data_IF_891521829303
#
_entry.id   IF_891521829303
#
_cell.length_a   1.000
_cell.length_b   1.000
_cell.length_c   1.000
_cell.angle_alpha   90.00
_cell.angle_beta   90.00
_cell.angle_gamma   90.00
#
_symmetry.space_group_name_H-M   'P 1'
#
loop_
_entity.id
_entity.type
_entity.pdbx_description
1 polymer ?
#
# COMPACT_ATOMS: atom_id res chain seq x y z
N UNK A 1 -1.09 -15.61 16.33
CA UNK A 1 -0.81 -15.70 14.95
C UNK A 1 0.58 -16.22 14.45
N UNK A 2 0.75 -16.78 13.22
CA UNK A 2 2.05 -16.70 12.76
C UNK A 2 2.47 -15.61 11.41
N UNK A 3 3.54 -14.83 11.70
CA UNK A 3 3.58 -13.65 10.81
C UNK A 3 4.47 -14.76 10.02
N UNK A 4 5.30 -14.06 9.01
CA UNK A 4 5.71 -14.36 7.53
C UNK A 4 5.32 -14.21 6.36
N UNK A 5 5.86 -14.30 5.00
CA UNK A 5 5.30 -14.06 4.09
C UNK A 5 4.45 -14.94 3.19
N UNK A 6 2.95 -14.51 2.97
CA UNK A 6 1.92 -15.51 2.82
C UNK A 6 2.37 -16.36 0.97
N UNK A 7 2.66 -17.25 0.51
CA UNK A 7 2.71 -17.37 -1.06
C UNK A 7 2.04 -18.68 -1.27
N UNK A 8 1.00 -18.84 -2.01
CA UNK A 8 0.32 -19.93 -2.69
C UNK A 8 -0.69 -20.13 -1.65
N UNK A 9 -0.89 -21.32 -1.84
CA UNK A 9 -2.28 -21.91 -0.62
C UNK A 9 -2.23 -21.35 0.46
N UNK A 10 -0.91 -20.81 1.19
CA UNK A 10 -1.02 -20.12 2.51
C UNK A 10 -1.72 -18.76 2.45
N UNK A 11 -1.87 -18.01 1.05
CA UNK A 11 -2.52 -16.91 1.11
C UNK A 11 -3.81 -17.00 1.82
N UNK A 12 -4.24 -17.91 1.58
CA UNK A 12 -5.82 -18.27 1.99
C UNK A 12 -6.17 -18.97 3.65
N UNK A 13 -4.89 -18.59 4.59
CA UNK A 13 -5.11 -18.19 5.82
C UNK A 13 -5.12 -16.72 6.36
N UNK A 14 -5.99 -16.27 6.57
CA UNK A 14 -5.70 -15.19 7.00
C UNK A 14 -5.45 -14.78 8.22
N UNK A 15 -4.78 -13.61 8.57
CA UNK A 15 -4.43 -12.75 9.68
C UNK A 15 -5.45 -12.67 11.34
N UNK A 16 -6.15 -13.63 11.40
CA UNK A 16 -7.29 -13.84 12.28
C UNK A 16 -7.34 -15.02 13.14
N UNK A 17 -7.53 -14.44 14.67
CA UNK A 17 -7.77 -14.78 15.38
C UNK A 17 -9.02 -15.14 16.00
N UNK A 18 -8.94 -17.27 15.93
CA UNK A 18 -10.38 -17.64 16.19
C UNK A 18 -10.74 -18.14 17.60
N UNK A 19 -11.82 -17.47 18.04
CA UNK A 19 -12.03 -17.99 19.96
C UNK A 19 -12.25 -19.27 19.86
N UNK A 20 -11.61 -20.24 21.01
CA UNK A 20 -12.30 -21.43 21.34
C UNK A 20 -14.25 -21.29 21.43
N UNK A 21 -14.48 -19.70 22.07
CA UNK A 21 -15.86 -19.68 22.58
C UNK A 21 -16.29 -18.14 22.72
N UNK A 22 -17.30 -17.71 21.93
CA UNK A 22 -17.81 -16.28 21.92
C UNK A 22 -18.47 -15.70 23.13
N UNK A 23 -18.48 -16.15 23.93
CA UNK A 23 -19.01 -16.38 24.79
C UNK A 23 -18.53 -14.76 26.14
N UNK A 24 -19.19 -13.70 25.80
CA UNK A 24 -17.89 -12.28 26.93
C UNK A 24 -17.87 -12.96 28.43
N UNK A 25 -18.15 -13.56 28.57
CA UNK A 25 -17.85 -14.00 29.85
C UNK A 25 -16.89 -14.87 30.30
N UNK A 26 -16.69 -15.92 29.40
CA UNK A 26 -15.73 -17.03 29.39
C UNK A 26 -14.40 -16.30 29.24
N UNK A 27 -14.06 -16.78 30.69
CA UNK A 27 -12.18 -16.63 30.99
C UNK A 27 -11.11 -16.97 29.59
N UNK A 28 -11.72 -17.92 28.82
CA UNK A 28 -11.00 -18.05 27.76
C UNK A 28 -11.19 -17.88 26.62
N UNK A 29 -12.21 -16.53 26.65
CA UNK A 29 -12.46 -15.65 25.33
C UNK A 29 -10.93 -15.33 24.56
N UNK A 30 -10.70 -14.96 23.64
CA UNK A 30 -9.50 -14.38 22.91
C UNK A 30 -9.15 -13.00 23.63
N UNK A 31 -7.96 -12.91 23.67
CA UNK A 31 -7.62 -11.75 24.07
C UNK A 31 -6.01 -11.31 23.30
N UNK A 32 -5.75 -10.35 23.73
CA UNK A 32 -4.68 -9.42 23.01
C UNK A 32 -3.88 -8.87 23.90
N UNK A 33 -3.11 -8.74 24.25
CA UNK A 33 -1.99 -7.66 25.44
C UNK A 33 -1.21 -7.12 24.97
N UNK A 34 -0.88 -5.67 25.03
CA UNK A 34 -0.01 -5.05 24.16
C UNK A 34 0.53 -3.98 25.32
N UNK A 35 1.79 -3.79 25.12
CA UNK A 35 2.89 -2.50 26.11
C UNK A 35 3.85 -1.74 25.20
N UNK A 36 4.05 -0.72 25.34
CA UNK A 36 4.57 0.09 24.83
C UNK A 36 4.79 0.31 22.93
N UNK A 37 3.69 0.20 23.00
CA UNK A 37 3.13 -0.08 21.54
C UNK A 37 4.08 -1.64 21.01
N UNK A 38 4.16 -2.30 21.33
CA UNK A 38 4.36 -4.31 21.14
C UNK A 38 3.67 -5.04 21.82
N UNK A 39 2.67 -6.30 20.37
CA UNK A 39 2.26 -6.91 21.32
C UNK A 39 2.88 -8.00 22.30
N UNK A 40 2.72 -8.11 23.45
CA UNK A 40 3.04 -9.17 24.32
C UNK A 40 2.49 -10.54 24.57
N UNK A 41 0.98 -10.41 24.47
CA UNK A 41 0.38 -12.02 24.42
C UNK A 41 -0.68 -11.59 23.55
N UNK A 42 -0.92 -13.23 23.15
CA UNK A 42 -2.26 -13.18 22.09
C UNK A 42 -2.90 -14.78 22.39
N UNK A 43 -4.05 -14.62 22.81
CA UNK A 43 -4.66 -16.46 23.41
C UNK A 43 -5.47 -16.08 23.82
N UNK A 44 -6.39 -17.45 24.68
CA UNK A 44 -7.30 -17.79 25.32
C UNK A 44 -6.62 -16.47 26.65
N UNK A 45 -7.94 -15.56 27.05
CA UNK A 45 -7.60 -14.78 27.97
C UNK A 45 -7.00 -14.61 29.34
N UNK A 46 -7.31 -16.22 30.07
CA UNK A 46 -6.42 -16.23 30.98
C UNK A 46 -5.06 -16.74 31.00
N UNK A 47 -4.44 -17.23 29.67
CA UNK A 47 -3.35 -17.10 29.34
C UNK A 47 -2.64 -16.44 29.13
N UNK A 48 -3.11 -14.98 28.65
CA UNK A 48 -2.81 -13.74 28.44
C UNK A 48 -2.50 -13.17 29.68
N UNK A 49 -3.48 -13.18 30.74
CA UNK A 49 -3.40 -12.70 31.95
C UNK A 49 -2.00 -13.52 32.22
N UNK A 50 -1.97 -14.97 32.86
CA UNK A 50 -0.45 -15.01 33.03
C UNK A 50 0.25 -14.72 32.06
N UNK A 51 0.35 -14.80 30.88
CA UNK A 51 1.50 -14.14 30.01
C UNK A 51 1.72 -12.30 30.84
N UNK A 52 1.37 -11.47 31.19
CA UNK A 52 0.94 -10.48 31.84
C UNK A 52 2.09 -10.45 32.92
N UNK A 53 1.31 -11.59 34.25
CA UNK A 53 1.86 -11.58 34.91
C UNK A 53 3.33 -12.25 35.16
N UNK A 54 3.52 -13.03 34.29
CA UNK A 54 4.74 -13.80 34.24
C UNK A 54 5.83 -12.87 33.44
N UNK A 55 5.52 -11.77 32.87
CA UNK A 55 6.49 -10.79 31.69
C UNK A 55 6.70 -9.86 32.88
N UNK A 56 6.03 -9.81 34.16
CA UNK A 56 6.09 -8.91 35.10
C UNK A 56 5.73 -7.23 34.49
N UNK A 57 4.65 -7.88 33.95
CA UNK A 57 3.80 -6.36 33.49
C UNK A 57 2.87 -5.84 34.43
N UNK A 58 2.93 -4.38 35.12
CA UNK A 58 1.62 -3.69 35.63
C UNK A 58 0.48 -4.25 35.63
N UNK A 59 -0.34 -5.16 35.40
CA UNK A 59 -1.55 -5.22 35.01
C UNK A 59 -2.70 -4.25 35.19
N UNK A 60 -2.68 -3.78 36.37
CA UNK A 60 -3.37 -2.45 36.19
C UNK A 60 -3.13 -1.27 35.79
N UNK A 61 -2.36 -1.10 34.89
CA UNK A 61 -1.63 -0.05 33.90
C UNK A 61 -2.31 -0.33 32.12
N UNK A 62 -3.11 -1.48 32.44
CA UNK A 62 -3.97 -1.82 30.82
C UNK A 62 -4.86 -1.15 31.06
N UNK A 63 -5.17 -0.60 29.95
CA UNK A 63 -6.80 0.16 29.49
C UNK A 63 -7.35 -1.12 28.83
N UNK A 64 -8.19 -1.56 28.81
CA UNK A 64 -9.60 -2.45 28.64
C UNK A 64 -9.99 -2.31 27.13
N UNK A 65 -9.92 -2.68 26.25
CA UNK A 65 -10.74 -2.64 25.04
C UNK A 65 -11.67 -3.77 24.95
N UNK A 66 -13.20 -3.61 25.49
CA UNK A 66 -13.73 -4.54 24.44
C UNK A 66 -14.36 -4.62 22.73
N UNK A 67 -14.01 -5.80 22.53
CA UNK A 67 -14.26 -6.31 21.36
C UNK A 67 -16.19 -6.26 20.70
N UNK A 68 -16.58 -6.56 21.82
CA UNK A 68 -17.77 -6.37 21.79
C UNK A 68 -18.21 -7.71 20.86
N UNK A 69 -17.88 -8.71 21.24
CA UNK A 69 -18.06 -9.70 19.72
C UNK A 69 -17.52 -9.43 18.25
N UNK A 70 -16.95 -8.30 18.04
CA UNK A 70 -16.56 -8.22 16.53
C UNK A 70 -15.18 -8.63 16.58
N UNK A 71 -15.23 -9.05 15.31
CA UNK A 71 -13.61 -9.20 15.08
C UNK A 71 -12.76 -8.48 15.25
N UNK A 72 -11.67 -9.05 15.75
CA UNK A 72 -9.95 -8.16 15.64
C UNK A 72 -8.73 -8.97 14.29
N UNK A 73 -8.40 -7.68 13.68
CA UNK A 73 -7.41 -8.16 12.88
C UNK A 73 -6.39 -7.27 13.05
N UNK A 74 -4.91 -7.22 12.24
CA UNK A 74 -4.25 -6.20 12.67
C UNK A 74 -4.74 -5.50 11.57
N UNK A 75 -3.99 -4.17 12.25
CA UNK A 75 -4.19 -3.05 11.19
C UNK A 75 -4.28 -3.09 9.93
N UNK A 76 -4.83 -2.68 9.13
CA UNK A 76 -4.62 -2.57 7.76
C UNK A 76 -3.33 -1.70 7.03
N UNK A 77 -3.06 -2.00 5.93
CA UNK A 77 -1.61 -1.28 5.11
C UNK A 77 -1.85 -1.29 4.02
N UNK A 78 -1.56 0.06 3.31
CA UNK A 78 -2.25 0.55 2.00
C UNK A 78 -0.57 0.75 1.66
N UNK A 79 -0.50 -0.50 0.67
CA UNK A 79 1.20 -0.82 0.61
C UNK A 79 1.09 0.43 -0.95
N UNK A 80 0.42 1.18 -1.26
CA UNK A 80 0.69 1.64 -2.58
C UNK A 80 -0.46 2.90 -2.53
N UNK A 81 -0.05 4.31 -2.40
CA UNK A 81 -0.99 5.27 -2.77
C UNK A 81 0.22 6.39 -3.10
N UNK A 82 -0.45 7.57 -4.12
CA UNK A 82 -0.20 9.14 -3.95
C UNK A 82 -0.62 10.08 -3.96
N UNK A 83 -0.66 9.47 -1.64
CA UNK A 83 -1.54 10.60 -1.12
C UNK A 83 -1.34 12.02 -1.49
N UNK A 84 -0.20 12.82 -1.54
CA UNK A 84 0.23 14.02 -1.47
C UNK A 84 -0.30 14.62 -3.35
N UNK A 85 -1.33 15.16 -3.17
CA UNK A 85 -1.71 15.97 -4.46
C UNK A 85 -2.37 17.38 -4.10
N UNK A 86 -2.30 18.62 -5.32
CA UNK A 86 -3.29 19.33 -4.84
C UNK A 86 -4.01 19.15 -6.59
N UNK A 87 -5.19 19.83 -6.81
CA UNK A 87 -6.22 19.88 -7.47
C UNK A 87 -7.27 18.47 -7.19
N UNK A 88 -8.05 18.48 -8.45
CA UNK A 88 -8.45 17.08 -8.65
C UNK A 88 -8.93 16.64 -10.18
N UNK A 89 -9.18 15.99 -10.72
CA UNK A 89 -9.23 15.24 -12.06
C UNK A 89 -10.55 14.96 -12.84
N UNK A 90 -11.96 15.34 -12.13
CA UNK A 90 -12.96 14.84 -12.26
C UNK A 90 -13.80 15.51 -13.84
N UNK A 91 -13.16 16.60 -14.29
CA UNK A 91 -13.23 16.87 -15.72
C UNK A 91 -12.81 15.67 -16.50
N UNK A 92 -12.09 14.62 -16.61
CA UNK A 92 -11.45 13.85 -17.02
C UNK A 92 -12.28 12.60 -16.95
N UNK A 93 -12.95 12.21 -16.02
CA UNK A 93 -14.21 11.32 -15.68
C UNK A 93 -15.06 11.69 -16.93
N UNK A 94 -15.84 12.63 -17.65
CA UNK A 94 -16.26 12.75 -18.64
C UNK A 94 -16.01 12.60 -19.92
N UNK A 95 -14.55 12.55 -19.96
CA UNK A 95 -13.71 12.33 -21.04
C UNK A 95 -13.98 10.91 -21.47
N UNK A 96 -13.68 10.06 -20.51
CA UNK A 96 -14.05 8.65 -20.53
C UNK A 96 -14.63 7.87 -20.49
N UNK A 97 -16.15 8.38 -20.08
CA UNK A 97 -17.27 8.32 -20.05
C UNK A 97 -17.66 8.18 -21.80
N UNK A 98 -17.13 9.34 -22.26
CA UNK A 98 -17.05 9.64 -23.95
C UNK A 98 -16.52 8.46 -24.96
N UNK A 99 -15.42 7.72 -24.28
CA UNK A 99 -14.54 6.48 -24.51
C UNK A 99 -13.16 7.27 -25.28
N UNK A 100 -12.63 8.61 -24.22
CA UNK A 100 -11.14 8.79 -24.17
C UNK A 100 -10.35 7.71 -23.51
N UNK A 101 -9.10 6.95 -24.29
CA UNK A 101 -8.62 6.33 -23.61
C UNK A 101 -7.52 7.68 -22.53
N UNK A 102 -6.84 6.80 -21.28
CA UNK A 102 -6.05 7.16 -20.84
C UNK A 102 -4.91 8.31 -21.31
N UNK A 103 -3.88 7.26 -22.40
CA UNK A 103 -3.36 7.86 -23.40
C UNK A 103 -3.50 9.15 -24.37
N UNK A 104 -4.63 9.12 -24.69
CA UNK A 104 -5.27 10.57 -25.34
C UNK A 104 -5.49 11.49 -24.25
N UNK A 105 -5.81 11.04 -22.93
CA UNK A 105 -6.18 12.41 -21.63
C UNK A 105 -4.65 13.10 -21.74
N UNK A 106 -4.01 12.25 -21.74
CA UNK A 106 -2.12 12.75 -21.37
C UNK A 106 -1.58 13.58 -22.17
N UNK A 107 -2.46 12.90 -23.71
CA UNK A 107 -1.70 13.52 -24.85
C UNK A 107 -2.46 14.55 -25.39
N UNK A 108 -3.28 15.08 -24.61
CA UNK A 108 -3.76 16.27 -25.17
C UNK A 108 -3.47 17.56 -23.65
N UNK A 109 -2.80 17.07 -22.87
CA UNK A 109 -2.21 17.44 -22.16
C UNK A 109 -3.28 17.68 -20.89
N UNK A 110 -4.11 16.84 -20.68
CA UNK A 110 -4.39 17.06 -19.59
C UNK A 110 -4.20 16.49 -18.69
N UNK A 111 -4.27 14.98 -17.85
CA UNK A 111 -4.15 13.83 -17.58
C UNK A 111 -3.37 14.27 -16.38
N UNK A 112 -1.94 13.22 -16.03
CA UNK A 112 -1.22 13.61 -14.98
C UNK A 112 -0.62 14.54 -14.63
N UNK A 113 0.00 15.52 -16.26
CA UNK A 113 0.16 16.70 -16.45
C UNK A 113 -0.60 18.29 -15.37
N UNK A 114 -2.07 17.95 -15.28
CA UNK A 114 -2.86 18.95 -14.33
C UNK A 114 -2.70 18.98 -13.07
N UNK A 115 -2.49 17.49 -12.51
CA UNK A 115 -1.93 17.30 -10.98
C UNK A 115 -0.57 17.97 -10.57
N UNK A 116 0.44 17.88 -11.57
CA UNK A 116 1.70 18.58 -11.50
C UNK A 116 1.69 19.58 -11.30
N UNK A 117 0.74 20.88 -12.54
CA UNK A 117 1.21 22.21 -12.23
C UNK A 117 0.42 21.97 -10.82
N UNK A 118 -0.71 21.43 -10.71
CA UNK A 118 -1.43 22.59 -9.14
C UNK A 118 -0.37 21.57 -8.05
N UNK A 119 0.01 20.67 -7.72
CA UNK A 119 0.84 20.73 -7.10
C UNK A 119 2.30 20.98 -6.65
N UNK A 120 3.20 21.67 -7.92
CA UNK A 120 4.10 22.64 -8.16
C UNK A 120 3.38 23.22 -7.71
N UNK A 121 2.36 24.12 -7.62
CA UNK A 121 1.97 25.39 -7.27
C UNK A 121 1.23 25.27 -5.71
N UNK A 122 1.16 24.11 -5.07
CA UNK A 122 0.55 24.34 -4.08
C UNK A 122 1.84 24.66 -2.72
N UNK A 123 1.34 25.18 -2.04
CA UNK A 123 2.34 25.07 -0.98
C UNK A 123 2.26 23.75 -0.19
N UNK A 124 3.70 23.47 0.95
CA UNK A 124 3.56 22.32 1.52
C UNK A 124 2.31 22.16 3.07
N UNK A 125 2.30 23.31 3.43
CA UNK A 125 0.91 23.25 4.49
C UNK A 125 -0.19 22.81 3.51
N UNK A 126 -0.72 23.55 2.32
CA UNK A 126 -1.83 22.59 1.53
C UNK A 126 -2.03 21.29 1.04
N UNK A 127 -0.62 20.95 1.07
CA UNK A 127 -0.65 19.25 0.88
C UNK A 127 -0.63 18.75 2.21
N UNK A 128 -0.38 18.88 3.32
CA UNK A 128 -0.18 18.24 4.17
C UNK A 128 -1.93 18.92 4.97
N UNK A 129 -2.59 19.57 4.58
CA UNK A 129 -3.98 19.54 4.55
C UNK A 129 -4.34 18.61 4.10
N UNK A 130 -4.27 18.68 3.28
CA UNK A 130 -5.03 17.18 2.11
C UNK A 130 -4.55 16.07 2.40
N UNK A 131 -3.11 15.83 2.79
CA UNK A 131 -2.88 14.55 3.40
C UNK A 131 -3.73 13.87 4.49
N UNK A 132 -3.52 15.29 5.79
CA UNK A 132 -4.10 14.86 7.05
C UNK A 132 -5.88 14.87 6.74
N UNK A 133 -6.54 15.14 5.91
CA UNK A 133 -8.26 14.81 5.70
C UNK A 133 -7.76 13.54 5.18
N UNK A 134 -6.98 12.85 4.59
CA UNK A 134 -7.64 11.28 3.65
C UNK A 134 -6.81 10.73 4.79
N UNK A 135 -5.54 10.81 5.17
CA UNK A 135 -5.38 9.84 6.56
C UNK A 135 -6.28 9.80 7.62
N UNK A 136 -7.00 10.93 7.55
CA UNK A 136 -8.36 10.62 8.93
C UNK A 136 -9.25 9.58 8.23
N UNK A 137 -9.72 10.04 7.21
CA UNK A 137 -10.65 8.74 5.95
C UNK A 137 -10.15 7.23 5.97
N UNK A 138 -8.48 7.23 5.67
CA UNK A 138 -8.49 5.65 5.66
C UNK A 138 -7.92 5.37 6.85
N UNK A 139 -7.92 6.30 8.29
CA UNK A 139 -8.02 5.48 9.69
C UNK A 139 -9.00 5.55 10.00
N UNK A 140 -10.22 5.78 9.52
CA UNK A 140 -11.98 5.74 9.74
C UNK A 140 -12.27 4.47 9.35
N UNK A 141 -11.68 4.02 8.15
CA UNK A 141 -11.89 2.32 7.69
C UNK A 141 -10.69 1.35 8.07
N UNK A 142 -9.51 1.56 8.79
CA UNK A 142 -8.71 0.81 9.84
C UNK A 142 -7.05 0.70 8.84
N UNK A 143 -7.08 2.06 8.36
CA UNK A 143 -5.53 1.57 8.05
C UNK A 143 -5.02 2.40 8.79
N UNK A 144 -3.54 1.45 9.28
CA UNK A 144 -2.57 2.09 10.60
C UNK A 144 -1.33 2.26 10.13
N UNK A 145 -1.19 1.81 8.78
CA UNK A 145 0.25 2.15 7.66
C UNK A 145 -0.44 2.72 6.52
N UNK A 146 0.45 3.18 5.81
CA UNK A 146 0.21 3.79 4.09
C UNK A 146 1.52 4.28 3.89
N UNK A 147 1.76 3.84 2.54
CA UNK A 147 2.88 4.27 1.67
C UNK A 147 2.35 5.51 1.29
N UNK A 148 3.42 6.60 1.18
CA UNK A 148 2.98 7.81 0.08
C UNK A 148 4.24 8.02 -0.50
N UNK A 149 3.96 8.20 -2.21
CA UNK A 149 4.83 8.10 -2.91
C UNK A 149 4.77 9.64 -3.72
N UNK A 150 5.71 10.32 -3.57
CA UNK A 150 6.15 11.54 -4.62
C UNK A 150 5.60 11.30 -5.41
N UNK A 151 6.27 12.27 -7.04
CA UNK A 151 5.80 11.96 -8.75
C UNK A 151 4.98 12.75 -9.22
N UNK A 152 4.22 13.51 -8.21
CA UNK A 152 3.45 14.76 -8.82
C UNK A 152 4.14 16.00 -8.74
N UNK A 153 5.30 16.07 -8.60
CA UNK A 153 6.44 16.98 -8.85
C UNK A 153 7.14 17.25 -10.16
N UNK A 154 8.07 16.24 -10.43
CA UNK A 154 8.73 15.60 -11.73
C UNK A 154 10.03 16.73 -12.02
N UNK A 155 9.95 17.43 -10.90
CA UNK A 155 11.42 18.11 -10.36
C UNK A 155 11.97 18.06 -8.88
N UNK A 156 13.24 18.59 -8.51
CA UNK A 156 13.98 18.43 -7.84
C UNK A 156 13.16 19.02 -6.35
N UNK A 157 12.89 19.96 -6.50
CA UNK A 157 12.22 20.93 -5.46
C UNK A 157 10.85 20.37 -4.97
N UNK A 158 10.21 20.16 -6.32
CA UNK A 158 8.49 19.62 -5.53
C UNK A 158 8.96 18.13 -4.93
N UNK A 159 9.31 17.00 -5.96
CA UNK A 159 9.73 16.21 -5.00
C UNK A 159 10.12 15.74 -3.96
N UNK A 160 10.91 16.78 -3.26
CA UNK A 160 11.40 16.74 -2.06
C UNK A 160 10.47 16.92 -1.16
N UNK A 161 10.14 18.29 -1.66
CA UNK A 161 8.66 19.10 -0.69
C UNK A 161 7.55 17.59 -0.37
N UNK A 162 7.60 17.12 -1.98
CA UNK A 162 6.14 16.13 -1.36
C UNK A 162 7.34 15.00 -0.26
N UNK A 163 7.83 14.56 -0.28
CA UNK A 163 8.34 13.50 0.80
C UNK A 163 8.72 14.21 2.34
N UNK A 164 9.12 15.19 2.36
CA UNK A 164 9.10 16.28 3.81
C UNK A 164 7.85 16.18 4.24
N UNK A 165 7.08 16.39 3.29
CA UNK A 165 5.19 16.70 3.73
C UNK A 165 4.81 15.19 4.24
N UNK A 166 4.93 14.51 3.60
CA UNK A 166 4.95 12.72 3.84
C UNK A 166 5.91 12.45 5.05
N UNK A 167 6.81 12.75 5.55
CA UNK A 167 7.50 12.44 6.38
C UNK A 167 7.17 13.05 8.08
N UNK A 168 6.33 14.71 7.45
CA UNK A 168 5.95 15.19 8.38
C UNK A 168 4.57 14.84 9.28
N UNK A 169 3.69 14.11 8.02
CA UNK A 169 2.31 13.55 8.63
C UNK A 169 2.45 12.80 9.20
N UNK A 170 3.73 11.77 9.47
CA UNK A 170 4.04 10.20 9.80
C UNK A 170 4.10 10.64 10.96
N UNK A 171 4.86 12.21 11.12
CA UNK A 171 5.08 12.50 12.98
C UNK A 171 3.70 13.17 13.42
N UNK A 172 2.91 13.88 12.63
CA UNK A 172 1.98 14.40 13.83
C UNK A 172 1.17 13.59 14.10
N UNK A 173 1.14 12.49 12.62
CA UNK A 173 -0.48 11.85 12.68
C UNK A 173 -0.60 10.34 13.80
N UNK A 174 -1.43 9.62 13.55
CA UNK A 174 -1.63 8.43 14.33
C UNK A 174 -1.10 7.21 13.43
N UNK A 175 -1.55 7.64 11.89
CA UNK A 175 -0.89 6.74 10.84
C UNK A 175 0.65 6.82 10.53
N UNK A 176 1.01 5.60 10.27
CA UNK A 176 2.46 5.70 10.05
C UNK A 176 2.26 5.90 8.56
N UNK A 177 3.49 6.68 8.13
CA UNK A 177 3.46 6.90 6.67
C UNK A 177 5.31 6.23 6.06
N UNK A 178 5.07 5.66 4.82
CA UNK A 178 6.10 5.37 4.55
C UNK A 178 6.47 5.64 2.69
N UNK A 179 7.55 7.19 3.16
CA UNK A 179 7.46 7.95 2.06
C UNK A 179 8.50 6.70 1.27
N UNK A 180 8.01 7.19 -0.35
CA UNK A 180 8.67 6.56 -1.37
C UNK A 180 8.81 7.82 -2.48
N UNK A 181 10.30 7.75 -3.21
CA UNK A 181 10.70 8.52 -3.85
C UNK A 181 9.98 7.92 -5.20
N UNK A 182 9.15 8.18 -6.33
CA UNK A 182 8.66 8.25 -7.47
C UNK A 182 9.13 8.82 -8.51
N UNK A 183 10.76 8.73 -8.91
CA UNK A 183 11.32 9.76 -9.83
C UNK A 183 10.98 9.48 -11.25
N UNK A 184 10.26 8.29 -11.92
CA UNK A 184 9.98 8.47 -12.80
C UNK A 184 8.18 8.29 -12.81
N UNK A 185 7.59 9.29 -12.73
CA UNK A 185 6.24 8.86 -12.74
C UNK A 185 5.73 8.93 -14.23
N UNK A 186 6.28 10.00 -14.61
CA UNK A 186 6.32 11.17 -16.06
C UNK A 186 7.03 11.46 -16.60
N UNK A 187 7.56 11.73 -18.41
CA UNK A 187 8.25 12.78 -18.46
C UNK A 187 7.51 14.38 -18.01
N UNK A 188 8.32 15.15 -17.53
CA UNK A 188 8.19 16.80 -17.24
C UNK A 188 7.73 17.24 -18.80
N UNK A 189 6.96 18.30 -18.76
CA UNK A 189 6.13 19.10 -19.62
C UNK A 189 7.19 19.65 -20.37
N UNK A 190 8.43 20.05 -19.76
CA UNK A 190 9.68 21.05 -19.96
C UNK A 190 10.39 20.46 -21.20
N UNK A 191 10.75 18.54 -21.12
CA UNK A 191 11.29 17.57 -22.08
C UNK A 191 10.13 16.59 -22.76
N UNK A 192 8.69 16.84 -23.12
CA UNK A 192 7.77 16.01 -23.86
C UNK A 192 8.52 16.16 -24.93
N UNK A 193 8.96 17.56 -25.34
CA UNK A 193 8.30 17.65 -27.02
C UNK A 193 9.97 17.57 -27.10
N UNK A 194 11.22 17.09 -26.87
CA UNK A 194 12.29 16.63 -26.97
C UNK A 194 12.45 14.77 -27.31
N UNK A 195 13.17 14.33 -28.62
CA UNK A 195 13.82 13.45 -28.56
C UNK A 195 13.77 12.33 -27.62
N UNK A 196 14.72 13.50 -27.31
CA UNK A 196 15.64 12.87 -25.78
C UNK A 196 15.51 13.28 -24.66
N UNK A 197 13.94 13.41 -24.28
CA UNK A 197 13.14 13.63 -23.24
C UNK A 197 12.90 12.72 -21.85
N UNK A 198 12.95 11.78 -22.16
CA UNK A 198 13.02 10.96 -21.12
C UNK A 198 14.28 10.55 -20.95
N UNK A 199 14.93 10.34 -21.53
CA UNK A 199 15.97 9.75 -21.61
C UNK A 199 16.94 10.99 -20.52
N UNK A 200 17.35 12.14 -21.08
CA UNK A 200 17.53 13.34 -20.50
C UNK A 200 17.11 13.56 -18.81
N UNK A 201 15.79 12.70 -18.49
CA UNK A 201 14.96 13.23 -17.24
C UNK A 201 15.61 11.99 -16.62
N UNK A 202 15.66 10.89 -17.14
CA UNK A 202 15.77 10.10 -16.37
C UNK A 202 17.31 9.64 -15.92
N UNK A 203 18.22 10.65 -16.42
CA UNK A 203 19.44 10.82 -16.73
C UNK A 203 19.52 11.51 -15.38
N UNK A 204 18.85 12.59 -14.96
CA UNK A 204 18.94 14.02 -14.09
C UNK A 204 18.30 13.44 -12.88
N UNK A 205 17.07 12.42 -12.74
CA UNK A 205 16.61 11.76 -12.09
C UNK A 205 17.91 11.18 -11.04
N UNK A 206 18.60 10.00 -11.89
CA UNK A 206 19.62 9.39 -11.66
C UNK A 206 21.08 10.20 -11.17
N UNK A 207 21.23 11.05 -11.75
CA UNK A 207 22.24 11.52 -11.50
C UNK A 207 22.35 12.84 -10.22
N UNK A 208 21.14 13.69 -9.98
CA UNK A 208 20.58 14.84 -9.38
C UNK A 208 19.57 14.45 -8.54
N UNK A 209 18.28 13.82 -8.48
CA UNK A 209 17.61 13.82 -7.63
C UNK A 209 17.49 13.26 -6.35
N UNK A 210 18.26 11.42 -7.06
CA UNK A 210 18.44 10.31 -6.41
C UNK A 210 19.31 11.04 -5.00
N UNK A 211 20.49 11.56 -5.31
CA UNK A 211 21.49 12.12 -4.02
C UNK A 211 20.74 12.99 -3.22
N UNK A 212 20.36 13.95 -3.80
CA UNK A 212 19.57 14.98 -2.82
C UNK A 212 17.90 14.32 -2.37
N UNK A 213 17.03 13.21 -2.48
CA UNK A 213 16.83 12.18 -1.28
C UNK A 213 17.50 11.81 -0.69
N UNK A 214 18.46 11.34 -1.18
CA UNK A 214 19.29 10.43 0.04
C UNK A 214 19.63 11.75 1.21
N UNK A 215 20.38 12.93 0.87
CA UNK A 215 20.51 13.53 1.68
C UNK A 215 19.22 14.16 2.60
N UNK A 216 18.12 14.15 2.00
CA UNK A 216 16.99 14.68 2.86
C UNK A 216 16.73 13.49 3.98
N UNK A 217 16.78 11.88 3.39
CA UNK A 217 16.63 11.46 4.36
C UNK A 217 15.43 10.62 4.93
N UNK A 218 14.35 10.79 4.13
CA UNK A 218 13.31 10.70 4.13
C UNK A 218 12.28 9.22 3.20
N UNK A 219 12.95 9.15 2.10
CA UNK A 219 12.42 7.67 1.28
C UNK A 219 12.94 6.79 1.76
N UNK A 220 12.18 5.98 1.62
CA UNK A 220 12.91 4.50 2.24
C UNK A 220 12.75 3.44 1.06
N UNK A 221 12.77 3.62 -0.17
CA UNK A 221 12.17 3.63 -1.93
C UNK A 221 12.41 4.31 -2.83
N UNK A 222 12.53 4.02 -4.09
CA UNK A 222 12.50 4.52 -5.53
C UNK A 222 12.02 3.41 -6.08
N UNK A 223 10.78 4.21 -6.52
CA UNK A 223 9.48 3.71 -7.67
C UNK A 223 10.04 4.23 -8.82
N UNK A 224 9.38 3.62 -9.99
CA UNK A 224 9.08 4.18 -11.75
C UNK A 224 8.09 3.75 -11.87
N UNK A 225 7.59 4.38 -12.89
CA UNK A 225 6.30 3.83 -13.93
C UNK A 225 7.07 3.10 -15.61
N UNK A 226 7.12 1.84 -15.22
CA UNK A 226 7.64 1.42 -16.26
C UNK A 226 6.96 0.84 -17.31
N UNK A 227 6.28 1.65 -18.19
CA UNK A 227 5.30 1.66 -19.06
C UNK A 227 5.44 2.26 -20.87
N UNK A 228 4.67 1.25 -21.45
CA UNK A 228 5.15 1.68 -23.14
C UNK A 228 4.53 3.35 -23.08
N UNK A 229 5.06 4.00 -23.74
CA UNK A 229 5.15 5.25 -24.31
C UNK A 229 5.18 6.76 -22.98
N UNK A 230 6.21 5.54 -22.02
CA UNK A 230 6.20 6.53 -20.59
C UNK A 230 7.54 5.89 -20.52
N UNK A 231 8.13 5.38 -20.02
CA UNK A 231 9.38 5.08 -19.75
C UNK A 231 9.77 3.17 -19.80
N UNK A 232 11.27 3.50 -20.37
CA UNK A 232 11.49 1.83 -21.15
C UNK A 232 11.84 1.07 -19.86
N UNK A 233 11.99 -0.01 -20.10
CA UNK A 233 12.81 -1.36 -19.17
C UNK A 233 14.22 -0.51 -19.19
N UNK A 234 14.75 0.13 -20.14
CA UNK A 234 16.33 0.53 -19.66
C UNK A 234 16.50 1.58 -18.69
N UNK A 235 15.80 2.32 -19.50
CA UNK A 235 15.51 4.04 -18.50
C UNK A 235 15.00 3.58 -16.91
N UNK A 236 14.32 2.56 -16.53
CA UNK A 236 13.58 2.34 -15.38
C UNK A 236 14.87 1.29 -14.60
N UNK A 237 15.67 0.47 -15.25
CA UNK A 237 16.92 -0.11 -14.76
C UNK A 237 17.72 0.66 -14.04
N UNK A 238 18.08 1.64 -14.66
CA UNK A 238 19.12 2.87 -15.28
C UNK A 238 18.79 3.61 -13.68
N UNK A 239 17.47 4.28 -13.22
CA UNK A 239 16.73 4.84 -12.28
C UNK A 239 17.08 4.09 -10.70
N UNK A 240 16.85 2.78 -11.25
CA UNK A 240 16.22 1.79 -9.53
C UNK A 240 18.07 1.28 -9.54
N UNK A 241 19.32 1.17 -10.41
CA UNK A 241 20.25 0.75 -10.06
C UNK A 241 20.54 2.08 -9.20
N UNK A 242 20.36 3.62 -9.63
CA UNK A 242 21.04 4.39 -8.87
C UNK A 242 20.41 4.65 -7.72
N UNK A 243 19.53 4.21 -7.04
CA UNK A 243 18.73 4.71 -6.36
C UNK A 243 19.13 2.95 -5.12
N UNK A 244 19.10 2.08 -6.05
CA UNK A 244 19.63 0.95 -4.94
C UNK A 244 21.29 0.85 -4.34
N UNK A 245 22.11 1.28 -5.72
CA UNK A 245 23.77 1.57 -5.26
C UNK A 245 23.51 2.79 -4.15
N UNK A 246 22.41 3.61 -3.91
CA UNK A 246 22.72 4.05 -2.34
C UNK A 246 21.64 3.91 -1.35
N UNK A 247 20.76 2.70 -1.16
CA UNK A 247 19.98 2.25 -0.50
C UNK A 247 18.92 2.38 0.01
N UNK A 248 18.39 2.87 -1.11
CA UNK A 248 16.79 2.64 -1.61
C UNK A 248 16.10 1.70 -2.37
N UNK A 249 15.20 0.78 -1.65
CA UNK A 249 14.41 -0.16 -2.04
C UNK A 249 13.82 -0.05 -3.54
N UNK A 250 14.06 -1.00 -4.46
CA UNK A 250 13.52 -0.47 -5.71
C UNK A 250 11.71 -0.80 -5.51
N UNK A 251 11.35 -0.55 -6.13
CA UNK A 251 9.83 -0.71 -6.97
C UNK A 251 9.16 -0.36 -7.61
N UNK A 252 8.10 -0.72 -8.21
CA UNK A 252 7.95 -0.81 -9.82
C UNK A 252 6.36 -0.50 -10.43
N UNK A 253 5.12 0.63 -10.73
CA UNK A 253 4.57 0.53 -11.18
C UNK A 253 4.75 -0.56 -12.61
N UNK A 254 3.99 -1.62 -12.65
CA UNK A 254 4.60 -2.77 -13.79
C UNK A 254 3.52 -3.15 -14.94
N UNK A 255 3.51 -2.90 -15.93
CA UNK A 255 2.56 -3.50 -16.82
C UNK A 255 1.32 -3.52 -16.28
N UNK A 256 0.95 -1.64 -16.20
CA UNK A 256 -0.84 -1.43 -16.30
C UNK A 256 -1.56 -1.39 -17.50
N UNK A 257 -0.99 -1.01 -18.67
CA UNK A 257 -1.60 -0.48 -19.83
C UNK A 257 -1.28 -1.63 -20.70
N UNK A 258 -0.37 -2.04 -20.81
CA UNK A 258 0.53 -2.82 -21.79
C UNK A 258 1.99 -4.35 -21.08
N UNK A 259 1.94 -5.39 -21.51
CA UNK A 259 3.08 -6.07 -21.35
C UNK A 259 4.32 -5.14 -22.15
N UNK A 260 5.15 -4.38 -20.67
CA UNK A 260 6.12 -3.68 -20.90
C UNK A 260 7.36 -3.92 -20.57
N UNK A 261 7.35 -5.22 -19.87
CA UNK A 261 8.77 -5.56 -19.15
C UNK A 261 8.95 -5.16 -17.70
N UNK A 262 7.90 -4.85 -16.97
CA UNK A 262 7.97 -4.33 -15.81
C UNK A 262 7.97 -5.56 -14.85
N UNK A 263 7.12 -6.45 -14.97
CA UNK A 263 6.98 -7.55 -13.92
C UNK A 263 8.36 -8.41 -13.66
N UNK A 264 9.13 -8.65 -15.49
CA UNK A 264 10.27 -8.95 -15.65
C UNK A 264 11.55 -8.42 -14.74
N UNK A 265 11.47 -7.23 -15.45
CA UNK A 265 12.49 -6.16 -14.43
C UNK A 265 12.38 -6.08 -13.03
N UNK A 266 11.22 -5.93 -12.36
CA UNK A 266 10.96 -5.88 -10.93
C UNK A 266 11.93 -7.69 -10.37
N UNK A 267 11.40 -8.40 -10.92
CA UNK A 267 12.13 -9.71 -10.73
C UNK A 267 13.81 -9.61 -10.73
N UNK A 268 13.97 -9.00 -12.16
CA UNK A 268 15.61 -9.38 -11.80
C UNK A 268 16.10 -8.29 -10.88
N UNK A 269 15.64 -6.86 -10.49
CA UNK A 269 16.77 -6.26 -9.73
C UNK A 269 16.33 -6.26 -7.93
N UNK A 270 15.37 -7.42 -8.03
CA UNK A 270 15.09 -7.97 -6.27
C UNK A 270 14.46 -6.79 -6.04
N UNK A 271 13.20 -6.04 -6.55
CA UNK A 271 12.42 -4.99 -6.00
C UNK A 271 11.66 -5.63 -4.60
N UNK A 272 10.91 -4.67 -4.07
CA UNK A 272 10.08 -5.43 -2.93
C UNK A 272 8.46 -5.67 -3.31
N UNK A 273 8.40 -4.63 -4.60
CA UNK A 273 7.13 -4.64 -5.07
C UNK A 273 6.79 -4.83 -6.67
N UNK A 274 6.38 -5.37 -7.09
CA UNK A 274 6.01 -5.09 -8.50
C UNK A 274 4.30 -5.00 -8.44
N UNK A 275 3.94 -3.68 -9.44
CA UNK A 275 2.52 -3.04 -8.92
C UNK A 275 1.87 -3.25 -9.94
N UNK A 276 0.31 -2.77 -10.13
CA UNK A 276 -0.43 -2.71 -11.02
C UNK A 276 -0.58 -4.54 -11.32
N UNK A 277 -0.11 -4.92 -12.19
CA UNK A 277 0.37 -6.09 -13.12
C UNK A 277 -1.13 -5.94 -13.67
N UNK A 278 -1.76 -5.50 -14.07
CA UNK A 278 -3.24 -5.07 -14.93
C UNK A 278 -3.44 -6.19 -16.13
N UNK A 279 -1.96 -6.23 -16.86
CA UNK A 279 -1.78 -6.44 -18.18
C UNK A 279 -0.82 -7.15 -18.39
N UNK A 280 0.02 -8.10 -17.17
CA UNK A 280 1.78 -8.70 -16.91
C UNK A 280 1.60 -9.75 -18.35
N UNK A 281 3.17 -9.72 -18.93
CA UNK A 281 3.43 -11.10 -19.88
C UNK A 281 3.30 -12.28 -19.32
N UNK A 282 2.98 -13.16 -19.83
CA UNK A 282 3.21 -14.76 -19.63
C UNK A 282 5.04 -14.96 -18.60
N UNK A 283 5.62 -14.22 -19.86
CA UNK A 283 7.39 -14.15 -19.39
C UNK A 283 7.50 -13.66 -18.08
N UNK A 284 6.71 -12.28 -17.57
CA UNK A 284 6.63 -11.84 -16.24
C UNK A 284 5.97 -12.44 -15.34
N UNK A 285 5.19 -12.82 -15.48
CA UNK A 285 4.79 -13.51 -14.16
C UNK A 285 5.34 -14.78 -13.75
N UNK A 286 5.98 -15.66 -14.59
CA UNK A 286 7.21 -16.51 -14.67
C UNK A 286 8.43 -15.95 -13.89
N UNK A 287 8.43 -14.62 -14.73
CA UNK A 287 10.16 -14.02 -13.60
C UNK A 287 9.16 -14.07 -12.18
N UNK A 288 8.15 -13.45 -11.65
CA UNK A 288 7.88 -12.78 -10.33
C UNK A 288 7.72 -14.35 -9.99
N UNK A 289 7.13 -15.62 -10.26
CA UNK A 289 6.95 -17.09 -9.46
C UNK A 289 8.56 -17.37 -9.26
N UNK A 290 9.34 -17.41 -10.33
CA UNK A 290 10.65 -17.53 -10.30
C UNK A 290 11.39 -16.54 -9.05
N UNK A 291 11.22 -15.38 -9.09
CA UNK A 291 11.89 -14.24 -7.91
C UNK A 291 10.75 -15.36 -6.61
N UNK A 292 9.52 -15.58 -6.67
CA UNK A 292 8.96 -15.92 -5.27
C UNK A 292 9.86 -17.16 -4.66
N UNK A 293 10.56 -17.48 -5.19
CA UNK A 293 11.61 -18.67 -4.41
C UNK A 293 12.64 -18.48 -3.70
N UNK A 294 13.01 -16.77 -3.63
CA UNK A 294 14.18 -15.83 -3.46
C UNK A 294 13.95 -16.02 -1.83
N UNK A 295 14.65 -15.66 -0.87
CA UNK A 295 15.02 -15.36 0.37
C UNK A 295 13.79 -13.72 0.88
N UNK A 296 13.75 -13.19 -0.36
CA UNK A 296 13.42 -11.79 -0.15
C UNK A 296 12.96 -11.48 -1.79
N UNK A 297 11.18 -12.55 -1.85
CA UNK A 297 10.62 -12.06 -3.34
C UNK A 297 9.45 -10.98 -3.62
N UNK A 298 9.94 -10.51 -4.50
CA UNK A 298 8.76 -9.45 -5.09
C UNK A 298 7.19 -10.10 -4.89
N UNK A 299 7.20 -8.74 -4.04
CA UNK A 299 5.48 -8.99 -3.72
C UNK A 299 4.50 -8.25 -4.90
N UNK A 300 3.41 -9.16 -5.67
CA UNK A 300 3.09 -8.26 -6.66
C UNK A 300 1.77 -7.50 -5.74
N UNK A 301 1.89 -6.04 -5.91
CA UNK A 301 0.69 -5.81 -5.45
C UNK A 301 -0.84 -5.37 -6.50
N UNK A 302 -1.74 -5.46 -6.10
CA UNK A 302 -2.63 -5.65 -7.41
C UNK A 302 -3.57 -4.69 -6.98
N UNK A 303 -3.66 -3.65 -7.82
CA UNK A 303 -4.60 -2.63 -7.29
C UNK A 303 -6.06 -2.72 -8.17
N UNK A 304 -7.07 -3.21 -8.06
CA UNK A 304 -8.31 -3.74 -8.45
C UNK A 304 -8.94 -2.46 -8.72
N UNK A 305 -9.16 -1.24 -8.21
CA UNK A 305 -9.70 -0.08 -8.12
C UNK A 305 -9.57 0.94 -9.16
N UNK A 306 -8.13 0.62 -9.48
CA UNK A 306 -7.63 1.67 -10.59
C UNK A 306 -7.76 1.01 -11.86
N UNK A 307 -8.32 -0.36 -12.05
CA UNK A 307 -8.81 -1.28 -13.24
C UNK A 307 -10.37 -0.79 -12.93
N UNK A 308 -11.09 -0.47 -11.66
CA UNK A 308 -12.40 -0.56 -11.67
C UNK A 308 -12.95 0.92 -11.97
N UNK A 309 -11.98 2.08 -12.15
CA UNK A 309 -12.20 3.39 -12.07
C UNK A 309 -11.81 3.70 -13.49
N UNK A 310 -11.06 3.19 -14.09
CA UNK A 310 -10.28 3.32 -15.70
C UNK A 310 -11.44 2.08 -16.46
N UNK A 311 -12.70 1.66 -15.91
CA UNK A 311 -13.73 0.70 -16.67
C UNK A 311 -13.18 -0.15 -17.63
N UNK A 312 -11.52 -0.34 -17.03
CA UNK A 312 -10.76 -1.24 -17.88
C UNK A 312 -11.69 -2.91 -17.46
N UNK A 313 -11.88 -3.57 -18.53
CA UNK A 313 -13.01 -4.64 -18.75
C UNK A 313 -11.81 -5.98 -18.79
N UNK A 314 -10.81 -5.47 -17.89
CA UNK A 314 -9.36 -6.63 -17.88
C UNK A 314 -8.99 -6.44 -16.02
N UNK A 315 -8.72 -7.40 -15.44
CA UNK A 315 -8.11 -7.17 -14.21
C UNK A 315 -7.53 -8.62 -14.10
N UNK A 316 -6.08 -7.94 -13.15
CA UNK A 316 -4.71 -8.38 -12.92
C UNK A 316 -5.09 -10.05 -12.21
N UNK A 317 -4.21 -10.58 -13.63
CA UNK A 317 -4.12 -12.22 -13.12
C UNK A 317 -3.85 -12.98 -12.00
N UNK A 318 -4.89 -12.27 -10.34
CA UNK A 318 -4.32 -12.77 -8.83
C UNK A 318 -4.65 -14.36 -8.85
N UNK A 319 -5.52 -14.80 -9.78
CA UNK A 319 -5.36 -17.10 -9.90
C UNK A 319 -4.10 -17.25 -10.10
N UNK A 320 -3.72 -16.93 -11.25
CA UNK A 320 -2.58 -17.27 -11.61
C UNK A 320 -1.10 -16.76 -10.97
N UNK A 321 -0.88 -15.97 -10.49
CA UNK A 321 0.27 -15.14 -9.53
C UNK A 321 -0.29 -16.42 -8.08
N UNK A 322 -1.32 -16.20 -7.88
CA UNK A 322 -1.20 -17.35 -6.40
C UNK A 322 -0.94 -18.64 -6.56
N UNK A 323 -1.57 -19.29 -7.67
CA UNK A 323 -1.19 -20.77 -8.07
C UNK A 323 0.45 -20.55 -8.62
N UNK A 324 0.81 -20.23 -8.85
CA UNK A 324 2.70 -20.06 -9.05
C UNK A 324 3.26 -19.46 -7.82
N UNK A 325 2.56 -19.58 -6.96
CA UNK A 325 3.42 -19.59 -5.32
C UNK A 325 3.72 -17.12 -5.76
N UNK A 326 3.46 -16.65 -6.22
CA UNK A 326 3.67 -15.36 -5.94
C UNK A 326 2.76 -14.82 -4.67
N UNK A 327 3.54 -14.35 -3.84
CA UNK A 327 3.19 -13.33 -2.78
C UNK A 327 2.22 -12.16 -3.62
N UNK A 328 0.62 -12.32 -3.18
CA UNK A 328 0.09 -10.74 -3.49
C UNK A 328 -0.44 -9.94 -2.28
N UNK A 329 -0.09 -8.85 -2.63
CA UNK A 329 -1.03 -7.97 -1.61
C UNK A 329 -1.50 -7.12 -2.64
N UNK A 330 -2.71 -6.15 -1.98
CA UNK A 330 -3.79 -5.61 -2.47
C UNK A 330 -3.32 -3.91 -2.15
N UNK A 331 -3.52 -2.87 -2.95
CA UNK A 331 -3.71 -1.49 -2.58
C UNK A 331 -4.42 -0.72 -3.13
N UNK A 332 -4.85 0.53 -2.32
CA UNK A 332 -5.78 1.27 -3.02
C UNK A 332 -5.53 2.25 -4.03
N UNK A 333 -4.28 2.71 -4.47
CA UNK A 333 -3.71 3.23 -5.38
C UNK A 333 -4.43 4.88 -5.55
N UNK A 334 -4.83 5.64 -3.79
CA UNK A 334 -5.25 6.53 -4.00
C UNK A 334 -4.43 7.61 -5.14
N UNK A 335 -5.00 8.04 -5.32
CA UNK A 335 -4.32 9.28 -6.88
C UNK A 335 -5.60 9.75 -7.16
N UNK A 336 -5.29 11.23 -8.10
CA UNK A 336 -6.17 12.13 -8.27
C UNK A 336 -7.02 11.22 -9.18
N UNK A 337 -6.46 10.63 -10.23
CA UNK A 337 -6.23 10.26 -11.32
C UNK A 337 -6.85 8.79 -11.90
N UNK A 338 -6.62 7.97 -11.38
CA UNK A 338 -6.86 7.09 -11.62
C UNK A 338 -7.56 5.96 -10.51
N UNK A 339 -7.31 6.30 -9.15
CA UNK A 339 -7.93 5.38 -8.28
C UNK A 339 -8.39 6.10 -7.42
N UNK A 340 -9.29 7.57 -7.23
CA UNK A 340 -9.95 8.68 -6.44
C UNK A 340 -10.53 8.07 -4.96
N UNK A 341 -10.23 7.03 -4.19
CA UNK A 341 -11.10 5.73 -3.93
C UNK A 341 -9.47 6.27 -2.48
N UNK A 342 -9.58 6.63 -0.91
CA UNK A 342 -8.78 5.97 0.42
C UNK A 342 -9.48 5.11 0.83
N UNK A 343 -10.67 4.15 0.15
CA UNK A 343 -11.33 3.35 1.26
C UNK A 343 -10.87 1.74 1.12
N UNK A 344 -10.07 1.52 1.49
CA UNK A 344 -9.46 -0.01 1.25
C UNK A 344 -10.16 -1.62 1.55
N UNK A 345 -11.28 -1.12 2.41
CA UNK A 345 -12.41 -2.25 2.27
C UNK A 345 -13.28 -2.40 1.10
N UNK A 346 -13.26 -1.23 0.31
CA UNK A 346 -13.95 -1.38 -0.86
C UNK A 346 -12.20 -2.22 -1.82
N UNK A 347 -11.60 -1.41 -2.08
CA UNK A 347 -10.74 -2.39 -2.58
C UNK A 347 -10.89 -4.24 -1.88
N UNK A 348 -10.82 -4.61 -1.02
CA UNK A 348 -11.14 -6.00 -0.68
C UNK A 348 -12.31 -6.75 -1.36
N UNK A 349 -13.59 -5.85 -1.43
CA UNK A 349 -14.45 -6.05 -2.21
C UNK A 349 -14.63 -6.33 -3.69
N UNK A 350 -14.02 -5.38 -4.12
CA UNK A 350 -13.74 -5.50 -5.70
C UNK A 350 -12.65 -6.34 -5.74
N UNK A 351 -11.47 -6.53 -5.12
CA UNK A 351 -10.67 -8.06 -5.61
C UNK A 351 -11.57 -9.16 -5.30
N UNK A 352 -12.26 -9.62 -4.08
CA UNK A 352 -13.23 -10.86 -4.28
C UNK A 352 -13.80 -11.00 -5.43
N UNK A 353 -14.50 -10.20 -5.93
CA UNK A 353 -15.32 -9.85 -7.14
C UNK A 353 -14.86 -10.11 -8.13
N UNK A 354 -13.66 -9.20 -8.50
CA UNK A 354 -13.12 -9.36 -9.79
C UNK A 354 -11.87 -10.20 -9.60
N UNK A 355 -10.68 -10.04 -9.12
CA UNK A 355 -10.12 -10.77 -8.56
C UNK A 355 -9.74 -12.17 -8.30
N UNK A 356 -10.96 -12.48 -8.36
CA UNK A 356 -11.71 -14.29 -7.31
C UNK A 356 -10.51 -14.39 -5.97
N UNK A 357 -10.26 -13.52 -5.10
CA UNK A 357 -9.69 -13.33 -3.99
C UNK A 357 -10.88 -14.19 -3.25
N UNK A 358 -10.22 -14.94 -2.50
CA UNK A 358 -11.37 -15.48 -0.98
C UNK A 358 -10.72 -14.03 -0.28
N UNK A 359 -11.71 -13.69 0.64
CA UNK A 359 -11.80 -13.04 1.49
C UNK A 359 -10.57 -13.02 2.59
N UNK A 360 -9.45 -14.25 2.85
CA UNK A 360 -9.09 -14.57 3.71
C UNK A 360 -7.49 -13.92 2.47
N UNK A 361 -7.40 -14.19 1.57
CA UNK A 361 -6.59 -14.39 0.78
C UNK A 361 -6.63 -12.09 0.63
N UNK A 362 -7.12 -11.44 0.43
CA UNK A 362 -7.83 -10.48 0.21
C UNK A 362 -7.57 -9.76 1.90
N UNK A 363 -7.86 -10.43 2.93
CA UNK A 363 -7.31 -9.60 3.98
C UNK A 363 -6.01 -10.20 4.02
N UNK A 364 -5.40 -11.30 3.58
CA UNK A 364 -3.65 -11.15 4.12
C UNK A 364 -2.74 -10.68 3.04
N UNK A 365 -3.39 -10.41 1.60
CA UNK A 365 -3.10 -9.06 0.51
C UNK A 365 -2.84 -7.47 1.49
N UNK A 366 -3.77 -6.96 2.48
CA UNK A 366 -3.66 -5.69 3.30
C UNK A 366 -3.66 -6.00 4.64
N UNK A 367 -2.53 -7.27 5.13
CA UNK A 367 -1.91 -6.95 5.99
C UNK A 367 -0.68 -7.07 6.24
N UNK A 368 -0.30 -8.90 6.68
CA UNK A 368 1.26 -9.27 6.33
C UNK A 368 1.85 -9.65 4.51
N UNK A 369 1.44 -9.61 3.47
CA UNK A 369 2.07 -8.83 2.80
C UNK A 369 1.99 -7.86 2.05
N UNK A 370 1.31 -6.96 2.29
CA UNK A 370 1.26 -5.53 2.19
C UNK A 370 2.41 -5.28 3.27
N UNK A 371 2.57 -5.48 4.39
CA UNK A 371 4.04 -5.22 5.29
C UNK A 371 5.24 -6.19 4.24
N UNK A 372 5.48 -7.31 4.11
CA UNK A 372 6.29 -7.43 3.10
C UNK A 372 6.50 -6.63 2.06
N UNK A 373 5.40 -6.35 1.26
CA UNK A 373 5.55 -5.02 0.18
C UNK A 373 6.13 -3.83 0.12
N UNK A 374 6.26 -3.49 1.77
CA UNK A 374 6.88 -1.86 2.27
C UNK A 374 8.37 -2.58 3.04
N UNK A 375 8.69 -3.73 2.89
CA UNK A 375 9.98 -3.85 3.94
C UNK A 375 10.02 -4.05 5.49
N UNK A 376 8.48 -4.18 6.25
CA UNK A 376 8.02 -4.23 7.47
C UNK A 376 7.56 -5.45 7.67
N UNK A 377 7.83 -6.36 6.75
CA UNK A 377 7.00 -8.07 7.40
C UNK A 377 7.71 -8.69 8.29
N UNK A 378 8.25 -7.72 9.17
CA UNK A 378 8.84 -8.61 10.49
C UNK A 378 8.30 -7.52 11.67
N UNK A 379 7.77 -6.35 11.09
CA UNK A 379 6.81 -5.56 12.53
C UNK A 379 5.74 -6.01 12.56
N UNK A 380 5.41 -6.01 11.21
CA UNK A 380 3.77 -5.49 11.23
C UNK A 380 2.80 -6.10 10.43
N UNK A 381 1.50 -5.73 10.58
CA UNK A 381 0.91 -7.08 9.74
C UNK A 381 0.43 -8.80 10.23
N UNK A 382 0.92 -8.48 11.59
CA UNK A 382 0.82 -9.72 12.10
C UNK A 382 0.28 -9.78 13.94
N UNK A 383 -0.47 -10.50 14.38
CA UNK A 383 -1.10 -11.09 15.75
C UNK A 383 -0.36 -11.55 16.97
N UNK A 384 1.32 -11.51 16.58
CA UNK A 384 2.05 -12.30 17.65
C UNK A 384 3.03 -11.34 18.63
N UNK A 385 3.54 -11.82 19.82
CA UNK A 385 4.51 -11.06 20.49
C UNK A 385 5.38 -10.38 19.87
N UNK A 386 5.87 -9.27 20.32
CA UNK A 386 6.79 -8.55 19.71
C UNK A 386 6.75 -7.38 18.66
N UNK A 387 5.43 -8.10 17.93
CA UNK A 387 4.99 -7.13 16.61
C UNK A 387 4.28 -5.87 17.37
N UNK A 388 4.20 -4.67 15.81
CA UNK A 388 4.06 -3.81 16.66
C UNK A 388 2.13 -3.80 16.98
N UNK A 389 1.42 -3.24 18.07
CA UNK A 389 0.12 -3.32 18.23
C UNK A 389 -0.57 -2.16 17.60
N UNK A 390 -1.13 -2.58 16.20
CA UNK A 390 -1.97 -1.89 14.96
C UNK A 390 -2.67 -3.20 15.27
N UNK A 391 -4.14 -2.80 15.12
CA UNK A 391 -5.26 -3.88 15.37
C UNK A 391 -6.52 -2.79 14.67
N UNK A 392 -7.84 -3.67 13.95
CA UNK A 392 -8.84 -2.76 14.06
C UNK A 392 -9.59 -4.06 14.86
N UNK A 393 -10.98 -3.03 15.44
CA UNK A 393 -12.16 -4.17 15.67
C UNK A 393 -13.18 -3.92 14.92
N UNK A 394 -13.19 -4.45 14.12
CA UNK A 394 -14.68 -4.75 13.19
C UNK A 394 -16.24 -5.18 13.43
N UNK A 395 -16.97 -4.37 12.92
CA UNK A 395 -18.27 -4.27 13.57
C UNK A 395 -19.06 -5.47 13.14
N UNK A 396 -18.55 -6.90 12.76
CA UNK A 396 -18.75 -7.82 12.27
C UNK A 396 -18.17 -9.08 13.34
N UNK A 397 -18.92 -10.33 12.79
CA UNK A 397 -18.74 -11.41 13.87
C UNK A 397 -17.61 -12.42 13.04
N UNK A 398 -17.56 -12.16 11.67
CA UNK A 398 -16.30 -12.76 11.16
C UNK A 398 -15.08 -11.99 9.63
N UNK A 399 -14.08 -11.99 9.45
CA UNK A 399 -13.59 -11.49 8.87
C UNK A 399 -14.09 -11.40 7.34
N UNK A 400 -14.87 -12.50 7.02
CA UNK A 400 -15.35 -12.60 6.01
C UNK A 400 -16.67 -11.89 5.41
N UNK A 401 -17.59 -11.08 6.40
CA UNK A 401 -17.92 -10.04 6.09
C UNK A 401 -17.28 -8.52 5.55
N UNK A 402 -16.00 -8.42 5.80
CA UNK A 402 -15.47 -7.33 5.78
C UNK A 402 -15.15 -7.11 4.08
N UNK A 403 -15.03 -7.83 3.40
CA UNK A 403 -15.52 -7.38 2.06
C UNK A 403 -16.85 -7.63 1.30
N UNK A 404 -17.34 -8.46 2.15
CA UNK A 404 -18.55 -9.27 1.59
C UNK A 404 -19.83 -7.72 1.50
N UNK A 405 -20.00 -6.39 2.85
CA UNK A 405 -20.39 -5.61 2.27
C UNK A 405 -19.55 -4.07 1.86
N UNK A 406 -19.92 -4.37 0.76
CA UNK A 406 -19.30 -3.84 -0.26
C UNK A 406 -19.46 -2.20 -0.24
N UNK A 407 -18.47 -1.08 -0.23
CA UNK A 407 -18.26 0.41 0.73
C UNK A 407 -18.42 0.29 2.24
N UNK A 408 -19.13 -0.34 3.02
CA UNK A 408 -19.99 -0.04 3.85
C UNK A 408 -18.21 0.21 4.97
N UNK A 409 -18.40 1.31 5.77
CA UNK A 409 -17.28 0.95 6.76
C UNK A 409 -17.98 0.31 8.03
N UNK A 410 -17.02 -0.73 8.58
CA UNK A 410 -16.98 -1.72 9.50
C UNK A 410 -16.24 -1.82 10.63
N UNK A 411 -14.75 -0.88 10.27
CA UNK A 411 -13.77 -0.19 11.17
C UNK A 411 -14.86 0.05 12.19
N UNK A 412 -14.82 -0.35 13.69
CA UNK A 412 -15.55 0.16 14.80
C UNK A 412 -14.39 0.86 15.75
N UNK A 413 -13.16 0.24 16.24
CA UNK A 413 -12.22 0.72 17.03
C UNK A 413 -10.87 0.37 16.04
N UNK A 414 -9.93 1.54 15.92
CA UNK A 414 -8.33 1.49 15.28
C UNK A 414 -7.25 2.14 17.10
N UNK A 415 -6.80 0.92 16.81
CA UNK A 415 -5.38 0.70 17.55
C UNK A 415 -4.26 0.90 16.63
N UNK A 416 -3.51 2.18 17.03
CA UNK A 416 -2.06 2.00 17.00
C UNK A 416 -1.11 2.12 18.04
N UNK A 417 -0.10 1.17 17.78
CA UNK A 417 0.90 1.38 18.88
C UNK A 417 0.67 1.13 20.40
N UNK A 418 -0.49 0.14 20.01
CA UNK A 418 -1.32 0.04 21.36
C UNK A 418 -1.98 1.11 22.00
N UNK A 419 -2.20 2.47 21.12
CA UNK A 419 -3.06 3.24 21.54
C UNK A 419 -4.95 3.01 21.31
N UNK A 420 -6.04 3.22 21.35
CA UNK A 420 -7.23 3.63 20.34
C UNK A 420 -6.60 5.37 19.41
N UNK A 421 -6.64 4.98 18.20
CA UNK A 421 -6.73 5.70 17.60
C UNK A 421 -7.95 6.45 16.88
N UNK A 422 -8.74 5.64 16.58
CA UNK A 422 -9.84 6.28 16.24
C UNK A 422 -11.08 4.87 16.80
N UNK A 423 -12.07 5.45 16.91
CA UNK A 423 -13.53 5.22 17.41
C UNK A 423 -14.43 5.35 17.01
N UNK A 424 -15.37 4.83 16.40
CA UNK A 424 -16.94 5.20 15.46
C UNK A 424 -17.75 5.24 17.20
N UNK A 425 -18.22 6.57 16.83
CA UNK A 425 -19.50 6.81 17.64
C UNK A 425 -20.70 5.47 17.56
#
# INVERSE_FOLDING_TARGET
>A
MRGGLRRGPAQDEPAVLRAPSTDPGDPRAPALAAWEGRIVAVGPGDEVRRAIQAGGYPADRFAVVDAHGGTVTPGLIDPHTHLLFAGTREGEMRLRQRGASYLEILGAGGGILSTVAATRAASGDELAAHGRRWLGEMLAHGVTTVEAKSGYGLDATTELRLLEVAERLGREGPIEVVPTFLGLHAVPPELRDRPDGADAYATAVATEMIPAVLEQGFARSCDVFCERGVFSVEQSRRVLAAGAALGLAPRLHADELAPSGGAELAAEVGALSADHLAVPSSTGIDALARAAERSRPVVATLLPATTLFLMSGHYAPARELIRRGVPVALGSDFNPGTSPTPNLPLVLSVACLQLKLTPAEALAAVTVNAAHALGLGESHGALEPGRQADLVVWDVPGHAQIPYWVGANLARIVVKGGRVAHARE
#
